data_IF_099621657715
#
_entry.id   IF_099621657715
#
_cell.length_a   1.000
_cell.length_b   1.000
_cell.length_c   1.000
_cell.angle_alpha   90.00
_cell.angle_beta   90.00
_cell.angle_gamma   90.00
#
_symmetry.space_group_name_H-M   'P 1'
#
loop_
_entity.id
_entity.type
_entity.pdbx_description
1 polymer ?
#
# COMPACT_ATOMS: atom_id res chain seq x y z
N UNK A 1 40.93 60.98 29.96
CA UNK A 1 39.82 60.50 30.04
C UNK A 1 39.41 59.71 28.62
N UNK A 2 39.72 58.86 28.54
CA UNK A 2 39.98 57.72 27.51
C UNK A 2 38.20 56.60 27.74
N UNK A 3 37.68 57.03 26.58
CA UNK A 3 36.70 56.09 26.60
C UNK A 3 37.60 55.17 25.89
N UNK A 4 37.27 53.43 26.37
CA UNK A 4 37.60 52.38 25.42
C UNK A 4 36.24 51.91 24.94
N UNK A 5 35.57 52.08 23.88
CA UNK A 5 34.54 51.60 23.03
C UNK A 5 34.95 49.84 22.80
N UNK A 6 34.20 48.95 23.72
CA UNK A 6 34.80 47.73 23.79
C UNK A 6 33.43 47.18 22.83
N UNK A 7 33.71 47.10 21.71
CA UNK A 7 32.80 46.55 20.41
C UNK A 7 32.58 45.03 20.58
N UNK A 8 31.53 44.10 21.38
CA UNK A 8 31.74 43.03 21.22
C UNK A 8 30.94 42.36 20.05
N UNK A 9 31.67 41.61 19.57
CA UNK A 9 31.14 41.32 17.81
C UNK A 9 30.79 39.69 18.49
N UNK A 10 29.37 40.06 18.78
CA UNK A 10 28.53 38.60 18.90
C UNK A 10 28.59 37.94 17.16
N UNK A 11 29.31 37.34 17.11
CA UNK A 11 28.87 36.48 15.89
C UNK A 11 28.02 35.53 16.00
N UNK A 12 27.06 36.10 15.55
CA UNK A 12 25.56 35.12 15.54
C UNK A 12 25.96 33.55 14.00
N UNK A 13 26.75 32.55 14.55
CA UNK A 13 26.33 31.50 13.88
C UNK A 13 25.32 31.12 13.23
N UNK A 14 24.86 31.09 12.37
CA UNK A 14 23.24 30.83 11.80
C UNK A 14 24.15 29.78 10.98
N UNK A 15 23.52 28.43 12.29
CA UNK A 15 24.15 26.71 12.27
C UNK A 15 22.90 26.72 11.01
N UNK A 16 22.86 26.48 9.72
CA UNK A 16 21.83 26.20 8.74
C UNK A 16 21.89 24.84 8.98
N UNK A 17 20.82 24.27 9.63
CA UNK A 17 20.60 23.07 9.68
C UNK A 17 19.63 22.65 8.30
N UNK A 18 20.72 22.39 7.19
CA UNK A 18 20.48 21.42 6.21
C UNK A 18 19.73 20.39 6.46
N UNK A 19 18.33 19.98 7.12
CA UNK A 19 17.98 18.59 7.19
C UNK A 19 17.80 18.00 6.17
N UNK A 20 18.62 17.11 5.76
CA UNK A 20 18.64 15.55 4.94
C UNK A 20 17.07 15.49 5.32
N UNK A 21 16.17 15.38 4.32
CA UNK A 21 14.57 14.28 4.30
C UNK A 21 15.66 13.14 4.09
N UNK A 22 16.23 12.17 4.38
CA UNK A 22 16.06 11.54 4.77
C UNK A 22 14.76 10.50 4.99
N UNK A 23 14.31 9.65 4.45
CA UNK A 23 12.99 8.90 4.07
C UNK A 23 13.10 8.29 5.54
N UNK A 24 13.08 8.62 6.82
CA UNK A 24 12.52 7.73 7.72
C UNK A 24 11.54 7.65 7.64
N UNK A 25 11.04 6.49 7.36
CA UNK A 25 9.84 5.70 7.97
C UNK A 25 10.06 5.74 9.52
N UNK A 26 9.11 6.24 10.29
CA UNK A 26 8.99 6.00 11.70
C UNK A 26 9.23 4.20 11.87
N UNK A 27 10.01 3.67 12.76
CA UNK A 27 9.47 2.15 13.05
C UNK A 27 8.36 1.38 13.69
N UNK A 28 7.36 2.90 14.09
CA UNK A 28 5.87 2.54 14.59
C UNK A 28 5.22 1.96 12.98
N UNK A 29 5.52 2.82 12.15
CA UNK A 29 4.74 2.37 10.70
C UNK A 29 5.42 1.30 9.89
N UNK A 30 6.48 0.89 10.19
CA UNK A 30 7.23 -0.14 9.68
C UNK A 30 6.25 -1.86 10.34
N UNK A 31 6.09 -1.30 11.73
CA UNK A 31 5.54 -2.28 12.50
C UNK A 31 3.94 -2.63 12.16
N UNK A 32 2.92 -1.57 12.00
CA UNK A 32 1.81 -1.49 12.03
C UNK A 32 1.48 -2.37 10.55
N UNK A 33 3.09 -1.80 9.61
CA UNK A 33 2.81 -2.48 8.36
C UNK A 33 3.12 -4.07 8.01
N UNK A 34 3.99 -4.58 8.89
CA UNK A 34 4.57 -5.71 9.42
C UNK A 34 2.89 -6.66 9.91
N UNK A 35 2.35 -6.32 10.86
CA UNK A 35 1.27 -6.99 11.65
C UNK A 35 0.20 -7.12 10.31
N UNK A 36 -0.24 -6.23 9.45
CA UNK A 36 -1.19 -5.90 8.72
C UNK A 36 -1.06 -7.03 7.45
N UNK A 37 0.68 -6.78 6.90
CA UNK A 37 0.62 -8.17 6.12
C UNK A 37 0.66 -9.54 7.07
N UNK A 38 0.92 -9.84 7.85
CA UNK A 38 0.67 -10.78 8.81
C UNK A 38 -1.14 -11.36 8.79
N UNK A 39 -1.78 -10.55 8.98
CA UNK A 39 -3.06 -10.46 9.64
C UNK A 39 -3.86 -10.61 7.88
N UNK A 40 -3.68 -9.68 6.81
CA UNK A 40 -3.79 -10.32 5.67
C UNK A 40 -3.58 -11.31 4.88
N UNK A 41 -2.20 -12.21 5.20
CA UNK A 41 -2.34 -13.35 5.13
C UNK A 41 -2.83 -14.40 5.06
N UNK A 42 -3.56 -14.64 6.37
CA UNK A 42 -4.46 -15.45 6.92
C UNK A 42 -6.19 -14.87 6.44
N UNK A 43 -5.96 -13.62 5.82
CA UNK A 43 -7.69 -13.65 5.07
C UNK A 43 -7.12 -13.65 3.07
N UNK A 44 -5.97 -13.65 3.20
CA UNK A 44 -5.44 -13.98 1.80
C UNK A 44 -6.27 -16.00 1.40
N UNK A 45 -5.21 -16.18 2.27
CA UNK A 45 -5.54 -18.34 2.54
C UNK A 45 -6.97 -18.20 2.71
N UNK A 46 -7.57 -17.75 3.15
CA UNK A 46 -9.20 -17.83 3.42
C UNK A 46 -10.21 -17.92 2.52
N UNK A 47 -9.87 -16.51 2.12
CA UNK A 47 -10.78 -16.03 0.85
C UNK A 47 -10.37 -15.96 -0.53
N UNK A 48 -9.38 -15.55 -0.87
CA UNK A 48 -8.38 -15.59 -1.97
C UNK A 48 -8.21 -16.35 -2.61
N UNK A 49 -7.13 -17.35 -2.18
CA UNK A 49 -6.21 -18.44 -2.68
C UNK A 49 -7.03 -19.73 -3.51
N UNK A 50 -8.01 -20.06 -3.29
CA UNK A 50 -8.76 -20.65 -4.17
C UNK A 50 -8.83 -20.13 -5.93
N UNK A 51 -8.95 -19.13 -5.32
CA UNK A 51 -9.21 -18.34 -6.85
C UNK A 51 -7.55 -17.98 -7.86
N UNK A 52 -7.15 -16.78 -6.92
CA UNK A 52 -5.39 -16.33 -7.04
C UNK A 52 -4.49 -17.16 -7.25
N UNK A 53 -4.90 -18.31 -6.14
CA UNK A 53 -3.70 -19.63 -6.02
C UNK A 53 -2.24 -18.85 -5.25
N UNK A 54 -1.39 -20.64 -4.47
CA UNK A 54 -0.71 -19.84 -3.16
C UNK A 54 0.43 -18.69 -3.51
N UNK A 55 0.58 -18.88 -4.87
CA UNK A 55 1.61 -17.30 -4.93
C UNK A 55 0.97 -16.12 -6.08
N UNK A 56 -0.28 -16.23 -5.76
CA UNK A 56 -0.57 -14.88 -6.20
C UNK A 56 -0.26 -15.14 -7.69
N UNK A 57 -0.38 -16.35 -8.39
CA UNK A 57 0.44 -16.57 -9.86
C UNK A 57 -1.40 -16.68 -10.53
N UNK A 58 -2.40 -17.18 -10.30
CA UNK A 58 -3.87 -16.93 -10.84
C UNK A 58 -3.84 -17.86 -11.80
N UNK A 59 -4.82 -17.87 -12.81
CA UNK A 59 -4.98 -18.75 -13.82
C UNK A 59 -5.07 -18.24 -15.06
N UNK A 60 -4.55 -17.66 -16.40
CA UNK A 60 -4.55 -17.44 -17.19
C UNK A 60 -5.59 -16.75 -17.69
N UNK A 61 -6.00 -16.18 -18.37
CA UNK A 61 -7.91 -15.96 -19.40
C UNK A 61 -8.79 -16.00 -18.23
N UNK A 62 -8.92 -16.62 -16.76
CA UNK A 62 -9.50 -16.86 -16.12
C UNK A 62 -9.49 -15.82 -14.44
N UNK A 63 -8.34 -15.78 -14.26
CA UNK A 63 -7.96 -15.60 -12.93
C UNK A 63 -7.00 -14.54 -12.87
N UNK A 64 -6.74 -13.48 -12.99
CA UNK A 64 -6.05 -12.41 -12.88
C UNK A 64 -4.72 -12.89 -11.96
N UNK A 65 -3.09 -12.65 -12.41
CA UNK A 65 -2.36 -12.74 -11.11
C UNK A 65 -2.48 -11.86 -10.32
N UNK A 66 -2.03 -11.74 -9.09
CA UNK A 66 -1.36 -10.72 -8.09
C UNK A 66 -0.24 -10.79 -7.87
N UNK A 67 0.72 -11.76 -7.76
CA UNK A 67 2.15 -11.79 -8.16
C UNK A 67 2.55 -10.91 -9.43
N UNK A 68 3.35 -9.58 -8.86
CA UNK A 68 3.58 -8.79 -10.42
C UNK A 68 2.35 -8.01 -11.32
N UNK A 69 1.76 -7.89 -10.78
CA UNK A 69 0.48 -7.77 -11.37
C UNK A 69 0.59 -6.00 -11.55
N UNK A 70 0.42 -5.66 -13.10
CA UNK A 70 0.30 -4.17 -13.29
C UNK A 70 -0.56 -3.68 -12.54
N UNK A 71 -1.70 -4.54 -13.25
CA UNK A 71 -3.23 -3.87 -12.08
C UNK A 71 -3.18 -3.37 -10.69
N UNK A 72 -2.69 -4.15 -10.03
CA UNK A 72 -2.76 -4.19 -8.23
C UNK A 72 -2.12 -3.07 -7.96
N UNK A 73 -0.74 -2.72 -8.66
CA UNK A 73 0.27 -1.70 -8.20
C UNK A 73 0.35 -0.46 -8.76
N UNK A 74 -0.14 0.19 -9.97
CA UNK A 74 -0.61 0.81 -10.34
C UNK A 74 -1.96 1.75 -9.81
N UNK A 75 -3.37 0.58 -10.00
CA UNK A 75 -4.46 0.84 -10.19
C UNK A 75 -4.76 0.46 -8.30
N UNK A 76 -4.28 1.23 -7.34
CA UNK A 76 -4.40 1.12 -6.13
C UNK A 76 -6.02 1.12 -5.72
N UNK A 77 -6.80 2.14 -6.10
CA UNK A 77 -8.33 2.56 -5.61
C UNK A 77 -9.04 1.73 -6.56
N UNK A 78 -8.71 1.26 -8.36
CA UNK A 78 -9.40 0.23 -8.38
C UNK A 78 -9.42 -1.37 -7.79
N UNK A 79 -8.10 -1.75 -7.50
CA UNK A 79 -7.92 -2.94 -6.51
C UNK A 79 -8.49 -3.02 -5.16
N UNK A 80 -8.71 -1.67 -4.62
CA UNK A 80 -9.28 -1.82 -3.31
C UNK A 80 -10.51 -2.05 -3.70
N UNK A 81 -11.33 -1.25 -4.75
CA UNK A 81 -12.67 -1.44 -5.19
C UNK A 81 -13.27 -2.28 -5.59
N UNK A 82 -12.25 -3.62 -5.90
CA UNK A 82 -12.71 -4.57 -6.94
C UNK A 82 -12.60 -5.82 -5.73
N UNK A 83 -11.97 -5.67 -4.15
CA UNK A 83 -12.35 -6.29 -3.25
C UNK A 83 -13.34 -5.92 -2.02
N UNK A 84 -13.58 -4.51 -2.14
CA UNK A 84 -15.35 -4.09 -1.47
C UNK A 84 -16.12 -4.22 -1.85
N UNK A 85 -16.26 -3.79 -3.49
CA UNK A 85 -17.55 -4.12 -3.82
C UNK A 85 -17.56 -5.44 -5.00
N UNK A 86 -16.29 -5.75 -5.34
CA UNK A 86 -16.39 -6.94 -6.50
C UNK A 86 -16.42 -6.45 -7.74
N UNK A 87 -15.61 -7.40 -8.82
CA UNK A 87 -15.58 -6.75 -9.80
C UNK A 87 -16.68 -7.58 -11.19
N UNK A 88 -17.25 -6.61 -11.86
CA UNK A 88 -17.86 -7.08 -13.23
C UNK A 88 -17.20 -6.49 -14.68
N UNK A 89 -17.64 -7.12 -15.64
CA UNK A 89 -16.88 -6.38 -16.84
C UNK A 89 -15.39 -6.76 -17.19
N UNK A 90 -14.67 -6.12 -18.06
CA UNK A 90 -13.27 -6.82 -18.60
C UNK A 90 -12.70 -5.79 -18.02
N UNK A 91 -11.27 -6.46 -17.39
CA UNK A 91 -10.27 -5.58 -16.73
C UNK A 91 -8.95 -6.32 -17.55
N UNK A 92 -8.01 -5.65 -18.20
CA UNK A 92 -6.71 -5.70 -18.49
C UNK A 92 -5.57 -5.85 -17.16
N UNK A 93 -4.83 -7.01 -16.80
CA UNK A 93 -3.68 -7.10 -15.85
C UNK A 93 -2.48 -7.77 -16.96
N UNK A 94 -1.26 -6.88 -16.91
CA UNK A 94 -0.34 -7.53 -17.65
C UNK A 94 -0.32 -7.55 -18.89
N UNK A 95 -0.92 -6.92 -19.61
CA UNK A 95 -1.40 -7.38 -20.96
C UNK A 95 -2.53 -8.10 -21.58
N UNK A 96 -3.32 -8.97 -20.45
CA UNK A 96 -4.18 -10.01 -20.64
C UNK A 96 -5.34 -9.70 -20.44
N UNK A 97 -6.27 -9.85 -21.20
CA UNK A 97 -7.85 -9.61 -20.69
C UNK A 97 -8.30 -10.49 -19.93
N UNK A 98 -9.67 -10.09 -19.05
CA UNK A 98 -9.83 -11.01 -17.87
C UNK A 98 -11.52 -10.90 -17.86
N UNK A 99 -11.85 -11.54 -17.95
CA UNK A 99 -13.76 -11.20 -17.97
C UNK A 99 -14.46 -12.09 -17.18
N UNK A 100 -13.93 -13.02 -16.33
CA UNK A 100 -14.69 -13.25 -14.84
C UNK A 100 -14.72 -11.97 -13.86
N UNK A 101 -16.05 -12.50 -13.49
CA UNK A 101 -16.56 -12.45 -12.50
C UNK A 101 -16.04 -12.33 -10.75
N UNK A 102 -15.17 -11.21 -10.08
CA UNK A 102 -14.85 -11.46 -8.97
C UNK A 102 -16.46 -11.07 -7.79
N UNK A 103 -16.43 -11.70 -7.32
CA UNK A 103 -17.89 -11.26 -5.96
C UNK A 103 -17.57 -10.40 -4.75
N UNK A 104 -18.03 -9.85 -4.13
CA UNK A 104 -17.61 -9.12 -3.15
C UNK A 104 -17.85 -10.27 -2.19
N UNK A 105 -16.63 -10.21 -1.13
CA UNK A 105 -16.25 -11.14 -0.07
C UNK A 105 -16.60 -10.74 1.38
N UNK A 106 -17.74 -9.64 1.20
CA UNK A 106 -18.38 -9.25 2.55
C UNK A 106 -17.29 -8.94 4.15
N UNK A 107 -16.28 -9.09 3.47
CA UNK A 107 -14.80 -8.19 4.47
C UNK A 107 -15.19 -6.70 5.10
N UNK A 108 -14.87 -6.42 6.16
CA UNK A 108 -14.35 -5.26 6.43
C UNK A 108 -13.54 -4.25 6.41
N UNK A 109 -13.49 -2.74 6.68
CA UNK A 109 -12.42 -2.36 5.91
C UNK A 109 -11.31 -2.76 6.15
N UNK A 110 -10.95 -2.86 7.66
CA UNK A 110 -9.84 -3.13 7.78
C UNK A 110 -9.06 -4.00 7.17
N UNK A 111 -9.54 -5.65 7.20
CA UNK A 111 -9.60 -6.84 6.17
C UNK A 111 -9.34 -6.55 5.20
N UNK A 112 -9.78 -5.57 4.37
CA UNK A 112 -9.50 -5.42 2.95
C UNK A 112 -8.28 -4.30 3.38
N UNK A 113 -8.09 -3.68 4.11
CA UNK A 113 -6.85 -2.71 3.98
C UNK A 113 -5.74 -4.02 4.33
N UNK A 114 -5.73 -4.98 5.29
CA UNK A 114 -4.90 -6.34 5.76
C UNK A 114 -4.68 -6.59 4.68
N UNK A 115 -5.84 -7.42 3.67
CA UNK A 115 -5.43 -8.40 2.73
C UNK A 115 -4.74 -7.79 1.45
N UNK A 116 -4.68 -6.38 1.47
CA UNK A 116 -4.07 -5.28 0.37
C UNK A 116 -2.64 -4.77 0.84
N UNK A 117 -2.57 -4.85 1.68
CA UNK A 117 -1.00 -4.88 2.29
C UNK A 117 0.07 -5.99 2.04
N UNK A 118 -1.06 -7.34 2.40
CA UNK A 118 -0.30 -8.26 2.21
C UNK A 118 0.21 -8.96 0.49
N UNK A 119 -0.72 -8.68 -0.31
CA UNK A 119 -0.75 -8.76 -1.44
C UNK A 119 -0.16 -7.97 -2.78
N UNK A 120 0.49 -6.56 -1.73
CA UNK A 120 0.84 -5.48 -2.09
C UNK A 120 2.58 -5.87 -1.98
N UNK A 121 2.99 -6.55 -0.80
CA UNK A 121 4.34 -6.82 -0.37
C UNK A 121 4.66 -8.21 -0.46
N UNK A 122 4.26 -9.23 -1.47
CA UNK A 122 4.29 -10.70 -1.61
C UNK A 122 4.56 -10.71 -2.63
N UNK A 123 5.20 -11.77 -3.35
CA UNK A 123 5.37 -12.53 -4.32
C UNK A 123 6.09 -11.62 -5.48
N UNK A 124 7.09 -10.75 -5.22
CA UNK A 124 8.16 -9.72 -5.81
C UNK A 124 7.08 -8.02 -6.09
N UNK A 125 5.64 -8.51 -5.16
CA UNK A 125 5.46 -6.87 -5.13
C UNK A 125 5.99 -6.11 -3.61
N UNK A 126 6.40 -4.82 -3.94
CA UNK A 126 6.71 -4.06 -2.82
C UNK A 126 5.75 -2.54 -2.74
N UNK A 127 5.26 -2.42 -1.37
CA UNK A 127 5.17 -1.02 -1.30
C UNK A 127 4.83 -0.12 0.16
N UNK A 128 5.66 0.44 -0.05
CA UNK A 128 6.00 0.91 1.30
C UNK A 128 5.15 1.72 2.08
N UNK A 129 3.34 2.19 1.20
CA UNK A 129 2.70 3.09 1.76
C UNK A 129 2.01 2.04 1.66
N UNK A 130 1.88 2.01 3.25
CA UNK A 130 0.52 1.42 3.88
C UNK A 130 -1.08 1.68 3.81
N UNK A 131 -2.26 0.66 3.41
CA UNK A 131 -2.86 0.97 3.08
C UNK A 131 -3.89 1.10 4.60
N UNK A 132 -4.58 2.02 4.42
CA UNK A 132 -4.99 1.84 5.67
C UNK A 132 -7.09 1.67 5.56
N UNK A 133 -7.78 1.60 6.75
CA UNK A 133 -8.81 1.52 6.79
C UNK A 133 -10.02 2.26 6.40
N UNK A 134 -9.16 3.82 6.70
CA UNK A 134 -10.03 5.30 6.30
C UNK A 134 -9.78 5.57 4.75
N UNK A 135 -8.48 5.03 4.33
CA UNK A 135 -8.24 4.72 2.94
C UNK A 135 -9.36 4.08 2.13
N UNK A 136 -9.60 2.82 2.78
CA UNK A 136 -10.29 1.98 2.31
C UNK A 136 -12.10 2.24 2.47
N UNK A 137 -12.56 2.82 3.32
CA UNK A 137 -13.76 3.38 3.73
C UNK A 137 -14.14 4.46 2.62
N UNK A 138 -13.26 5.27 2.47
CA UNK A 138 -13.02 6.43 1.28
C UNK A 138 -13.44 6.43 0.05
N UNK A 139 -12.86 4.88 -0.35
CA UNK A 139 -12.98 3.99 -1.71
C UNK A 139 -14.95 3.87 -2.05
N UNK A 140 -15.35 4.83 -3.26
CA UNK A 140 -16.66 4.27 -3.07
C UNK A 140 -16.47 3.62 -4.25
N UNK A 141 -18.37 2.95 -4.90
CA UNK A 141 -18.81 1.98 -5.48
C UNK A 141 -17.98 2.58 -7.08
N UNK A 142 -18.97 3.88 -7.18
CA UNK A 142 -17.89 4.23 -8.38
C UNK A 142 -17.38 5.61 -8.57
#
# INVERSE_FOLDING_TARGET
MKNVLLILFFGLIVFSFTGTSDNYIPIQQDLKLAESIKNGKEIYTDMCMSCHLPNGEGKPKIYPPLAKSDYLMEKREASIRAIKYGVSGEITVNGISYKTRMARLGLEADEIADVMNYITNTWGNTNLNRITMEEVEAVSKN
#
